data_IF_352581440994
#
_entry.id   IF_352581440994
#
_cell.length_a   1.000
_cell.length_b   1.000
_cell.length_c   1.000
_cell.angle_alpha   90.00
_cell.angle_beta   90.00
_cell.angle_gamma   90.00
#
_symmetry.space_group_name_H-M   'P 1'
#
loop_
_entity.id
_entity.type
_entity.pdbx_description
1 polymer ?
#
# COMPACT_ATOMS: atom_id res chain seq x y z
N UNK A 1 44.36 34.08 -26.32
CA UNK A 1 44.35 33.79 -25.04
C UNK A 1 42.90 34.09 -24.33
N UNK A 2 41.69 33.10 -25.00
CA UNK A 2 40.51 33.76 -24.69
C UNK A 2 39.97 32.83 -23.40
N UNK A 3 40.01 33.22 -22.17
CA UNK A 3 39.28 32.59 -20.77
C UNK A 3 38.18 33.24 -21.02
N UNK A 4 37.12 32.10 -21.05
CA UNK A 4 35.89 31.99 -21.70
C UNK A 4 35.08 32.00 -20.21
N UNK A 5 34.29 33.54 -19.63
CA UNK A 5 33.78 33.28 -18.33
C UNK A 5 32.88 32.38 -17.82
N UNK A 6 32.65 31.37 -16.93
CA UNK A 6 32.29 30.31 -16.04
C UNK A 6 31.24 31.46 -15.55
N UNK A 7 29.88 31.60 -16.03
CA UNK A 7 28.52 32.01 -15.27
C UNK A 7 28.69 31.54 -14.31
N UNK A 8 27.16 32.17 -13.06
CA UNK A 8 26.98 30.95 -12.09
C UNK A 8 25.66 30.43 -12.56
N UNK A 9 25.64 29.37 -12.17
CA UNK A 9 24.50 29.04 -12.41
C UNK A 9 23.17 29.20 -11.17
N UNK A 10 22.16 28.90 -11.90
CA UNK A 10 20.93 29.97 -11.53
C UNK A 10 20.07 28.71 -10.71
N UNK A 11 19.83 29.30 -9.39
CA UNK A 11 18.77 28.25 -8.42
C UNK A 11 17.55 27.48 -9.19
N UNK A 12 17.06 28.33 -10.16
CA UNK A 12 15.77 27.41 -10.64
C UNK A 12 16.38 26.29 -11.78
N UNK A 13 17.58 26.52 -11.97
CA UNK A 13 18.12 25.52 -12.88
C UNK A 13 18.30 23.66 -11.80
N UNK A 14 18.74 24.21 -10.66
CA UNK A 14 18.24 23.27 -9.55
C UNK A 14 17.14 22.17 -9.31
N UNK A 15 16.64 23.04 -9.09
CA UNK A 15 14.53 22.90 -9.39
C UNK A 15 14.52 21.79 -10.21
N UNK A 16 15.04 22.06 -11.14
CA UNK A 16 14.55 21.77 -12.62
C UNK A 16 15.10 20.18 -12.82
N UNK A 17 16.05 19.78 -12.64
CA UNK A 17 17.14 18.36 -12.75
C UNK A 17 16.80 18.08 -11.63
N UNK A 18 15.68 18.24 -10.72
CA UNK A 18 15.18 17.37 -9.72
C UNK A 18 13.74 16.77 -10.25
N UNK A 19 13.22 17.47 -10.76
CA UNK A 19 12.05 17.30 -11.60
C UNK A 19 12.11 16.00 -12.75
N UNK A 20 14.02 15.91 -13.26
CA UNK A 20 14.02 15.52 -14.26
C UNK A 20 14.18 13.64 -13.80
N UNK A 21 14.45 13.29 -12.46
CA UNK A 21 14.31 11.96 -11.77
C UNK A 21 13.14 11.90 -11.82
N UNK A 22 11.65 12.63 -11.69
CA UNK A 22 10.30 11.94 -11.74
C UNK A 22 9.91 11.86 -13.17
N UNK A 23 10.51 12.15 -13.71
CA UNK A 23 10.26 11.92 -15.44
C UNK A 23 10.69 10.41 -16.09
N UNK A 24 12.09 10.26 -15.37
CA UNK A 24 12.70 8.85 -15.72
C UNK A 24 11.46 7.93 -14.99
N UNK A 25 10.92 8.60 -13.89
CA UNK A 25 9.74 6.99 -13.23
C UNK A 25 8.61 7.42 -13.86
N UNK A 26 8.32 8.36 -14.70
CA UNK A 26 7.13 7.92 -15.39
C UNK A 26 7.00 7.46 -16.07
N UNK A 27 8.26 7.94 -17.21
CA UNK A 27 8.11 7.11 -18.40
C UNK A 27 8.62 5.60 -17.90
N UNK A 28 9.19 5.11 -16.93
CA UNK A 28 9.10 3.43 -16.39
C UNK A 28 7.62 3.09 -15.75
N UNK A 29 7.48 3.60 -15.44
CA UNK A 29 5.96 3.18 -14.91
C UNK A 29 4.97 3.06 -16.19
N UNK A 30 5.62 3.77 -17.00
CA UNK A 30 4.20 4.39 -18.45
C UNK A 30 4.69 2.81 -19.34
N UNK A 31 5.87 1.92 -19.57
CA UNK A 31 6.09 1.01 -19.88
C UNK A 31 5.93 0.01 -18.64
N UNK A 32 6.14 0.08 -17.93
CA UNK A 32 5.30 -1.14 -16.89
C UNK A 32 4.43 -1.77 -17.11
N UNK A 33 3.08 -0.40 -16.76
CA UNK A 33 2.38 -0.35 -17.08
C UNK A 33 1.18 -0.97 -18.36
N UNK A 34 2.11 -0.52 -19.69
CA UNK A 34 2.29 -1.05 -20.91
C UNK A 34 2.29 -2.68 -20.77
N UNK A 35 3.52 -2.92 -20.45
CA UNK A 35 3.79 -4.40 -20.03
C UNK A 35 2.74 -5.51 -19.03
N UNK A 36 2.41 -5.07 -18.40
CA UNK A 36 1.40 -5.16 -17.35
C UNK A 36 -0.02 -5.21 -17.69
N UNK A 37 -0.60 -4.16 -18.59
CA UNK A 37 -1.45 -4.55 -19.65
C UNK A 37 -1.69 -5.41 -20.83
N UNK A 38 -0.85 -5.61 -21.47
CA UNK A 38 -0.31 -6.54 -22.17
C UNK A 38 -0.13 -8.56 -21.87
N UNK A 39 0.25 -8.40 -20.44
CA UNK A 39 -0.42 -9.48 -19.30
C UNK A 39 -1.43 -9.29 -19.66
N UNK A 40 -2.31 -10.46 -20.25
CA UNK A 40 -4.01 -10.82 -20.10
C UNK A 40 -4.07 -11.00 -18.68
N UNK A 41 -3.53 -10.70 -18.15
CA UNK A 41 -4.28 -11.10 -16.45
C UNK A 41 -6.06 -10.13 -16.53
N UNK A 42 -6.58 -11.27 -16.28
CA UNK A 42 -8.41 -11.36 -16.12
C UNK A 42 -8.19 -10.06 -15.27
N UNK A 43 -9.61 -9.48 -15.08
CA UNK A 43 -9.61 -8.14 -13.95
C UNK A 43 -9.74 -8.72 -12.50
N UNK A 44 -10.39 -9.86 -12.69
CA UNK A 44 -10.33 -10.98 -11.64
C UNK A 44 -8.88 -10.81 -11.09
N UNK A 45 -7.80 -11.07 -11.16
CA UNK A 45 -6.83 -11.70 -10.83
C UNK A 45 -5.78 -10.55 -10.24
N UNK A 46 -6.06 -9.10 -10.89
CA UNK A 46 -5.72 -7.66 -11.16
C UNK A 46 -6.09 -7.02 -9.78
N UNK A 47 -7.90 -7.30 -9.40
CA UNK A 47 -8.44 -7.13 -8.18
C UNK A 47 -8.24 -7.81 -6.95
N UNK A 48 -8.20 -9.11 -7.40
CA UNK A 48 -7.63 -10.08 -5.99
C UNK A 48 -6.30 -9.71 -5.79
N UNK A 49 -4.92 -9.45 -6.83
CA UNK A 49 -3.91 -9.20 -6.43
C UNK A 49 -4.01 -7.87 -5.30
N UNK A 50 -4.71 -6.81 -5.80
CA UNK A 50 -4.84 -5.67 -5.26
C UNK A 50 -5.59 -5.69 -3.99
N UNK A 51 -6.70 -6.87 -3.70
CA UNK A 51 -7.01 -6.66 -2.08
C UNK A 51 -5.92 -7.13 -1.33
N UNK A 52 -5.83 -7.99 -1.76
CA UNK A 52 -4.26 -8.62 -1.15
C UNK A 52 -3.28 -8.12 -0.69
N UNK A 53 -2.93 -7.04 -1.61
CA UNK A 53 -1.97 -6.45 -0.92
C UNK A 53 -2.67 -5.38 0.21
N UNK A 54 -3.94 -4.53 0.28
CA UNK A 54 -4.42 -3.64 0.58
C UNK A 54 -4.26 -4.55 2.30
N UNK A 55 -5.24 -5.59 2.17
CA UNK A 55 -5.09 -6.57 3.77
C UNK A 55 -3.33 -6.86 3.98
N UNK A 56 -2.89 -7.23 3.36
CA UNK A 56 -1.33 -7.45 3.81
C UNK A 56 -1.14 -6.05 4.75
N UNK A 57 -1.12 -4.73 3.70
CA UNK A 57 -1.12 -3.25 4.27
C UNK A 57 -1.72 -3.00 5.84
N UNK A 58 -2.77 -3.72 6.27
CA UNK A 58 -3.60 -3.75 7.43
C UNK A 58 -2.92 -4.07 8.54
N UNK A 59 -1.42 -5.51 8.51
CA UNK A 59 -0.87 -6.22 8.90
C UNK A 59 0.41 -4.92 9.33
N UNK A 60 0.37 -5.54 10.96
CA UNK A 60 1.22 -4.21 12.09
C UNK A 60 2.42 -4.41 11.61
N UNK A 61 2.92 -5.38 11.00
CA UNK A 61 4.30 -5.75 10.55
C UNK A 61 5.00 -4.66 9.65
N UNK A 62 5.86 -4.14 10.20
CA UNK A 62 6.30 -2.80 9.45
C UNK A 62 7.43 -3.87 8.29
N UNK A 63 7.56 -3.54 7.02
CA UNK A 63 8.45 -4.14 5.97
C UNK A 63 7.77 -5.39 5.58
N UNK A 64 7.17 -6.65 6.60
CA UNK A 64 7.04 -8.20 6.43
C UNK A 64 5.69 -7.85 5.34
N UNK A 65 4.64 -6.67 5.50
CA UNK A 65 3.42 -6.57 4.65
C UNK A 65 3.85 -7.14 3.22
N UNK A 66 4.82 -6.27 2.95
CA UNK A 66 5.01 -6.38 1.34
C UNK A 66 5.16 -7.96 1.07
N UNK A 67 6.39 -8.74 1.49
CA UNK A 67 6.48 -10.13 1.75
C UNK A 67 5.04 -10.72 1.93
N UNK A 68 4.17 -10.57 2.67
CA UNK A 68 3.08 -10.76 3.21
C UNK A 68 2.57 -11.25 1.93
N UNK A 69 1.76 -9.57 1.01
CA UNK A 69 1.49 -9.36 -0.33
C UNK A 69 1.47 -10.29 -1.30
N UNK A 70 2.80 -10.83 -1.30
CA UNK A 70 3.56 -11.30 -2.65
C UNK A 70 3.19 -12.59 -2.19
N UNK A 71 3.44 -13.49 -0.90
CA UNK A 71 2.59 -14.86 -0.50
C UNK A 71 1.37 -15.16 -1.20
N UNK A 72 0.80 -14.71 0.29
CA UNK A 72 -0.78 -14.30 -0.67
C UNK A 72 -0.91 -14.09 -1.62
N UNK A 73 -0.77 -13.16 -2.51
CA UNK A 73 -0.77 -13.07 -4.05
C UNK A 73 -0.92 -14.62 -4.78
N UNK A 74 0.78 -15.07 -4.00
CA UNK A 74 1.27 -16.36 -4.77
C UNK A 74 0.18 -17.42 -5.01
N UNK A 75 -0.38 -17.56 -3.24
CA UNK A 75 -0.51 -18.49 -2.64
C UNK A 75 -2.28 -18.36 -3.82
N UNK A 76 -2.69 -17.28 -3.46
CA UNK A 76 -4.41 -17.15 -4.48
C UNK A 76 -4.22 -17.25 -5.74
N UNK A 77 -3.21 -16.87 -6.62
CA UNK A 77 -2.83 -17.17 -8.06
C UNK A 77 -2.68 -15.64 -8.87
N UNK A 78 -3.64 -14.43 -7.75
CA UNK A 78 -3.27 -13.15 -8.30
C UNK A 78 -2.00 -12.39 -8.70
N UNK A 79 -2.36 -11.09 -9.36
CA UNK A 79 -1.68 -10.71 -9.90
C UNK A 79 -0.40 -9.98 -9.06
N UNK A 80 0.94 -10.07 -9.06
CA UNK A 80 2.03 -9.57 -7.72
C UNK A 80 2.17 -8.59 -8.41
N UNK A 81 2.25 -7.73 -9.42
CA UNK A 81 2.25 -6.25 -9.52
C UNK A 81 1.21 -5.54 -9.02
N UNK A 82 -0.19 -6.14 -8.72
CA UNK A 82 -1.10 -5.11 -8.55
C UNK A 82 -1.15 -5.54 -6.91
N UNK A 83 -0.75 -6.74 -5.72
CA UNK A 83 -0.07 -6.80 -4.85
C UNK A 83 0.53 -6.14 -4.35
N UNK A 84 1.61 -5.60 -4.94
CA UNK A 84 2.87 -4.60 -4.58
C UNK A 84 2.33 -2.80 -4.50
N UNK A 85 1.42 -2.72 -5.68
CA UNK A 85 0.68 -1.47 -5.72
C UNK A 85 -0.65 -1.21 -4.71
N UNK A 86 -1.12 -2.31 -4.25
CA UNK A 86 -1.65 -2.39 -2.93
C UNK A 86 -1.09 -2.19 -1.43
N UNK A 87 0.02 -2.63 -1.30
CA UNK A 87 0.90 -2.16 -0.23
C UNK A 87 1.04 -0.63 -0.49
N UNK A 88 1.41 0.15 -1.12
CA UNK A 88 1.54 1.12 -1.40
C UNK A 88 0.79 1.71 -0.78
N UNK A 89 -0.20 1.79 -0.84
CA UNK A 89 -1.29 2.35 -0.07
C UNK A 89 -1.14 2.66 1.79
N UNK A 90 -0.31 1.91 2.22
CA UNK A 90 0.47 1.69 3.42
C UNK A 90 1.49 2.74 3.61
N UNK A 91 1.45 4.03 3.50
CA UNK A 91 2.32 4.91 3.02
C UNK A 91 3.06 5.53 4.83
N UNK A 92 4.26 5.44 5.39
CA UNK A 92 4.86 5.76 7.01
C UNK A 92 3.66 6.41 7.44
N UNK A 93 3.07 7.39 6.95
CA UNK A 93 1.88 7.86 7.39
C UNK A 93 0.82 7.52 7.71
N UNK A 94 -0.24 7.04 6.71
CA UNK A 94 -1.44 6.38 6.60
C UNK A 94 -1.34 4.90 7.75
N UNK A 95 0.20 4.02 7.37
CA UNK A 95 0.03 3.04 8.45
C UNK A 95 0.30 3.28 9.89
N UNK A 96 0.44 4.46 9.99
CA UNK A 96 0.18 4.90 11.89
C UNK A 96 -0.65 5.09 11.81
N UNK A 97 -1.82 5.55 11.12
CA UNK A 97 -3.24 5.92 10.95
C UNK A 97 -4.14 4.24 11.17
N UNK A 98 -3.64 3.90 10.16
CA UNK A 98 -3.84 2.25 10.35
C UNK A 98 -4.06 1.61 11.46
N UNK A 99 -2.58 1.39 11.93
CA UNK A 99 -2.10 0.82 13.05
C UNK A 99 -2.91 1.17 14.79
N UNK A 100 -3.22 2.49 14.44
CA UNK A 100 -4.13 3.30 15.60
C UNK A 100 -5.49 2.73 15.59
N UNK A 101 -5.94 2.43 14.30
CA UNK A 101 -7.43 2.27 14.24
C UNK A 101 -7.22 0.77 14.19
N UNK A 102 -6.31 -0.18 14.15
CA UNK A 102 -6.52 -1.57 14.26
C UNK A 102 -6.35 -1.83 15.70
N UNK A 103 -5.48 -0.98 16.36
CA UNK A 103 -6.18 -1.25 17.98
C UNK A 103 -6.56 -0.96 18.65
N UNK A 104 -6.92 0.23 17.80
CA UNK A 104 -8.85 0.74 18.57
C UNK A 104 -9.93 -0.82 18.22
N UNK A 105 -9.95 -1.00 16.78
CA UNK A 105 -10.85 -2.16 17.05
C UNK A 105 -10.75 -3.27 17.69
N UNK A 106 -9.85 -3.62 17.65
CA UNK A 106 -9.32 -5.05 18.01
C UNK A 106 -9.30 -4.84 19.65
N UNK A 107 -9.01 -3.96 20.27
CA UNK A 107 -9.18 -3.52 21.72
C UNK A 107 -10.88 -3.51 22.06
N UNK A 108 -11.78 -2.99 21.01
CA UNK A 108 -13.15 -3.22 21.21
C UNK A 108 -13.71 -4.34 21.31
N UNK A 109 -13.08 -5.18 19.76
CA UNK A 109 -13.26 -6.48 19.78
C UNK A 109 -13.03 -7.62 21.23
N UNK A 110 -11.61 -7.27 21.67
CA UNK A 110 -11.42 -8.14 22.88
C UNK A 110 -12.54 -7.70 24.20
N UNK A 111 -12.90 -6.50 24.40
CA UNK A 111 -13.59 -5.82 25.36
C UNK A 111 -15.06 -6.70 25.18
N UNK A 112 -15.56 -6.88 24.11
CA UNK A 112 -16.85 -7.72 23.67
C UNK A 112 -16.61 -9.20 23.98
N UNK A 113 -15.50 -10.20 23.79
CA UNK A 113 -15.34 -11.10 24.32
C UNK A 113 -14.53 -11.20 24.79
N UNK A 114 -14.03 -11.08 25.92
CA UNK A 114 -13.05 -10.83 27.19
C UNK A 114 -12.50 -9.83 28.24
N UNK A 115 -12.72 -10.43 29.60
CA UNK A 115 -12.35 -9.13 30.35
C UNK A 115 -10.87 -9.32 30.25
N UNK A 116 -10.46 -8.27 29.34
CA UNK A 116 -8.45 -8.26 29.70
C UNK A 116 -8.01 -6.69 30.30
N UNK A 117 -7.47 -6.60 30.94
CA UNK A 117 -7.22 -5.20 31.43
C UNK A 117 -6.61 -3.94 30.55
N UNK A 118 -6.96 -3.44 31.25
CA UNK A 118 -7.45 -1.62 30.32
C UNK A 118 -5.57 -0.94 30.63
N UNK A 119 -4.94 -1.15 29.12
CA UNK A 119 -3.67 -0.47 29.01
C UNK A 119 -4.46 1.45 28.22
N UNK A 120 -4.39 2.10 29.05
CA UNK A 120 -4.63 3.51 29.01
C UNK A 120 -4.51 4.04 27.42
N UNK A 121 -4.86 4.76 26.18
CA UNK A 121 -4.65 5.28 25.43
C UNK A 121 -3.50 6.49 25.23
N UNK A 122 -3.46 6.68 26.88
CA UNK A 122 -1.58 7.77 26.87
C UNK A 122 -0.72 6.99 27.02
N UNK A 123 -0.34 5.66 27.45
CA UNK A 123 0.55 5.48 27.26
C UNK A 123 1.25 4.83 25.99
N UNK A 124 0.27 4.64 24.81
CA UNK A 124 0.56 4.04 23.80
C UNK A 124 0.96 5.57 22.88
N UNK A 125 0.47 6.73 23.16
CA UNK A 125 0.91 7.79 22.28
C UNK A 125 2.34 8.29 23.04
N UNK A 126 2.33 7.89 24.64
CA UNK A 126 3.58 8.37 24.60
C UNK A 126 4.47 7.37 24.83
N UNK A 127 4.30 6.05 24.05
CA UNK A 127 5.45 5.05 23.55
C UNK A 127 6.07 5.56 22.50
N UNK A 128 5.36 5.95 21.16
CA UNK A 128 5.25 6.32 20.21
C UNK A 128 6.19 7.71 19.60
N UNK A 129 5.99 8.85 20.65
CA UNK A 129 6.47 9.94 21.08
C UNK A 129 8.31 9.81 21.67
N UNK A 130 8.67 8.68 22.30
CA UNK A 130 9.58 7.96 23.09
C UNK A 130 10.73 7.08 22.34
N UNK A 131 10.05 6.50 21.55
CA UNK A 131 10.64 5.44 20.31
C UNK A 131 11.64 6.23 19.68
N UNK A 132 12.95 6.20 20.79
CA UNK A 132 14.16 6.17 19.62
C UNK A 132 14.77 5.00 19.44
N UNK A 133 15.13 4.41 17.93
CA UNK A 133 14.91 3.42 17.62
C UNK A 133 16.23 2.13 18.62
N UNK A 134 16.88 2.45 19.28
CA UNK A 134 17.92 1.73 19.85
C UNK A 134 16.81 1.20 21.18
N UNK A 135 15.82 1.68 21.75
CA UNK A 135 14.67 1.35 22.86
C UNK A 135 13.73 0.81 22.20
N UNK A 136 13.57 1.04 20.95
CA UNK A 136 11.84 0.41 20.23
C UNK A 136 12.32 -1.30 20.29
N UNK A 137 13.71 -2.12 20.09
CA UNK A 137 13.92 -3.06 19.90
C UNK A 137 13.31 -4.13 20.81
N UNK A 138 13.98 -4.11 22.54
CA UNK A 138 13.55 -4.68 23.31
C UNK A 138 12.06 -3.93 24.14
N UNK A 139 12.00 -3.07 23.53
CA UNK A 139 10.49 -2.71 24.28
C UNK A 139 9.11 -3.45 23.39
N UNK A 140 9.70 -3.49 22.33
CA UNK A 140 8.58 -4.24 21.45
C UNK A 140 8.61 -6.04 21.40
N UNK A 141 9.76 -6.21 22.16
CA UNK A 141 9.61 -7.86 22.30
C UNK A 141 8.85 -8.24 23.74
N UNK A 142 9.22 -7.43 24.28
CA UNK A 142 8.66 -7.17 25.64
C UNK A 142 7.01 -7.19 26.02
N UNK A 143 6.43 -5.85 25.10
CA UNK A 143 5.08 -5.75 24.75
C UNK A 143 4.48 -6.29 23.66
N UNK A 144 5.13 -7.22 22.60
CA UNK A 144 4.50 -7.98 21.77
C UNK A 144 3.49 -8.68 22.15
N UNK A 145 3.26 -9.38 23.10
CA UNK A 145 2.08 -10.28 23.48
C UNK A 145 0.53 -9.52 23.98
N UNK A 146 0.96 -8.65 24.64
CA UNK A 146 0.13 -7.47 25.00
C UNK A 146 -0.66 -6.97 24.02
N UNK A 147 0.33 -6.26 22.78
CA UNK A 147 -0.21 -5.43 21.97
C UNK A 147 -0.48 -6.02 20.27
N UNK A 148 0.20 -7.11 20.00
CA UNK A 148 0.09 -8.05 18.48
C UNK A 148 -1.50 -8.50 18.72
N UNK A 149 -1.97 -9.24 20.00
CA UNK A 149 -3.03 -9.79 19.71
C UNK A 149 -4.08 -8.83 19.40
N UNK A 150 -4.00 -7.85 20.02
CA UNK A 150 -5.58 -6.64 19.38
C UNK A 150 -5.21 -6.28 18.16
N UNK A 151 -3.92 -5.29 18.07
CA UNK A 151 -3.57 -5.22 16.55
C UNK A 151 -3.62 -6.31 15.36
N UNK A 152 -3.48 -7.71 15.58
CA UNK A 152 -3.59 -8.65 14.72
C UNK A 152 -5.25 -9.04 14.21
N UNK A 153 -6.08 -8.99 15.19
CA UNK A 153 -7.31 -9.14 15.70
C UNK A 153 -8.30 -7.87 14.76
N UNK A 154 -7.61 -6.70 14.82
CA UNK A 154 -8.03 -5.30 14.55
C UNK A 154 -7.71 -5.12 13.03
N UNK A 155 -6.46 -6.13 12.42
CA UNK A 155 -6.05 -5.29 11.46
C UNK A 155 -6.59 -6.70 10.55
N UNK A 156 -7.23 -8.09 10.64
CA UNK A 156 -7.62 -9.06 9.83
C UNK A 156 -8.94 -8.23 9.85
N UNK A 157 -9.62 -7.63 10.69
CA UNK A 157 -10.97 -6.76 10.22
C UNK A 157 -11.48 -6.18 9.63
N UNK A 158 -10.69 -4.75 9.50
CA UNK A 158 -10.21 -3.66 8.75
C UNK A 158 -9.50 -4.14 7.58
N UNK A 159 -8.56 -5.25 7.57
CA UNK A 159 -8.11 -5.54 6.21
C UNK A 159 -8.84 -6.23 5.21
N UNK A 160 -9.86 -7.08 6.35
CA UNK A 160 -11.07 -8.35 5.20
C UNK A 160 -12.28 -6.55 4.54
N UNK A 161 -12.42 -5.60 5.77
CA UNK A 161 -13.14 -4.49 5.14
C UNK A 161 -12.76 -3.98 4.02
N UNK A 162 -11.51 -3.36 3.96
CA UNK A 162 -11.25 -2.24 3.06
C UNK A 162 -10.41 -3.41 1.81
N UNK A 163 -10.49 -4.78 1.62
CA UNK A 163 -9.60 -6.02 0.87
C UNK A 163 -10.88 -6.13 0.07
N UNK A 164 -12.11 -6.68 0.87
CA UNK A 164 -13.39 -6.66 -0.09
C UNK A 164 -13.69 -5.02 -0.99
N UNK A 165 -13.54 -3.99 -0.12
CA UNK A 165 -13.82 -2.97 -0.90
C UNK A 165 -13.25 -2.45 -1.78
N UNK A 166 -11.99 -2.83 -1.96
CA UNK A 166 -10.64 -2.72 -2.78
C UNK A 166 -10.86 -3.55 -4.13
N UNK A 167 -11.32 -4.60 -3.77
CA UNK A 167 -11.70 -5.89 -5.04
C UNK A 167 -12.92 -5.25 -5.69
N UNK A 168 -13.78 -4.95 -5.09
CA UNK A 168 -15.02 -4.37 -5.67
C UNK A 168 -15.12 -3.14 -6.58
N UNK A 169 -14.25 -2.26 -5.62
CA UNK A 169 -13.86 -1.18 -6.85
C UNK A 169 -12.54 -1.43 -7.60
N UNK A 170 -11.60 -2.20 -8.32
CA UNK A 170 -10.88 -2.25 -9.25
C UNK A 170 -11.15 -3.17 -9.80
N UNK A 171 -12.26 -3.94 -9.42
CA UNK A 171 -12.67 -4.77 -10.73
C UNK A 171 -14.04 -3.93 -11.01
N UNK A 172 -14.86 -3.39 -11.03
CA UNK A 172 -15.36 -2.38 -11.53
C UNK A 172 -14.68 -1.56 -12.42
N UNK A 173 -13.82 -0.95 -12.13
CA UNK A 173 -12.78 0.06 -12.77
C UNK A 173 -12.33 -0.57 -13.99
N UNK A 174 -11.68 -1.65 -14.01
CA UNK A 174 -11.13 -2.43 -14.76
C UNK A 174 -12.24 -2.84 -16.13
N UNK A 175 -13.27 -3.54 -15.76
CA UNK A 175 -14.39 -3.98 -16.48
C UNK A 175 -14.92 -2.89 -17.12
N UNK A 176 -15.37 -1.75 -16.46
CA UNK A 176 -15.78 -0.37 -17.12
C UNK A 176 -14.62 0.17 -18.15
N UNK A 177 -13.39 0.37 -18.48
CA UNK A 177 -12.06 0.44 -18.93
C UNK A 177 -12.45 -0.65 -20.30
N UNK A 178 -12.74 -2.11 -20.00
CA UNK A 178 -12.42 -2.98 -20.73
C UNK A 178 -13.79 -2.61 -22.04
N UNK A 179 -15.17 -2.65 -21.86
CA UNK A 179 -16.51 -2.65 -21.80
C UNK A 179 -16.04 -1.28 -23.29
N UNK A 180 -15.44 -0.10 -22.69
CA UNK A 180 -14.79 0.87 -23.34
C UNK A 180 -13.98 0.88 -24.71
N UNK A 181 -13.13 -0.32 -24.24
CA UNK A 181 -12.21 -0.64 -25.65
C UNK A 181 -12.76 -1.57 -26.43
N UNK A 182 -13.46 -2.34 -26.31
CA UNK A 182 -14.41 -3.10 -26.93
C UNK A 182 -15.11 -2.74 -28.26
N UNK A 183 -15.58 -1.63 -27.63
CA UNK A 183 -16.63 -0.51 -28.46
C UNK A 183 -15.73 0.31 -29.54
N UNK A 184 -14.37 0.88 -28.52
CA UNK A 184 -13.73 1.64 -29.94
C UNK A 184 -12.99 0.63 -31.12
N UNK A 185 -12.61 -0.84 -30.78
CA UNK A 185 -12.25 -1.48 -31.83
C UNK A 185 -13.19 -2.20 -32.67
N UNK A 186 -14.73 -2.38 -32.17
CA UNK A 186 -15.83 -2.34 -33.23
C UNK A 186 -16.36 -1.34 -34.14
N UNK A 187 -16.17 -0.22 -33.75
CA UNK A 187 -16.64 1.26 -33.89
C UNK A 187 -15.61 1.26 -35.37
N UNK A 188 -14.28 0.86 -34.70
CA UNK A 188 -13.09 0.81 -36.04
C UNK A 188 -13.09 0.22 -37.08
N UNK A 189 -13.68 -1.34 -36.78
CA UNK A 189 -13.87 -2.38 -37.62
C UNK A 189 -15.48 -2.46 -38.87
N UNK A 190 -16.27 -1.61 -37.99
CA UNK A 190 -17.36 -1.07 -39.01
C UNK A 190 -17.53 0.46 -39.70
N UNK A 191 -16.52 1.03 -39.37
CA UNK A 191 -15.85 1.88 -40.31
C UNK A 191 -14.89 2.18 -41.61
N UNK A 192 -14.62 0.60 -41.62
CA UNK A 192 -13.25 0.00 -42.86
C UNK A 192 -14.44 -0.41 -43.71
#
# INVERSE_FOLDING_TARGET
>A
MFFSHRTPMNFGERVRRRFFLCRLFIRSFYYMRKRILRISATPHKVALGFSIGIFSACSPFLGLHIILAIFFSWVLRGNFAAAIIGTVFSNPLTFLFIVMADYKIGRLFLLFFGNRDEISFSQIRTMFHGLTFSRAWPFFLETWDLIMMPMLVGGMFLGFIFGSLSYIGVYRTIIHFQKNRCHKMVKKRCSK
#
